data_IF_998122568624
#
_entry.id   IF_998122568624
#
_cell.length_a   1.000
_cell.length_b   1.000
_cell.length_c   1.000
_cell.angle_alpha   90.00
_cell.angle_beta   90.00
_cell.angle_gamma   90.00
#
_symmetry.space_group_name_H-M   'P 1'
#
loop_
_entity.id
_entity.type
_entity.pdbx_description
1 polymer ?
#
# COMPACT_ATOMS: atom_id res chain seq x y z
N UNK A 1 -10.56 7.21 -2.92
CA UNK A 1 -10.43 7.12 -1.31
C UNK A 1 -8.82 7.32 -1.83
N UNK A 2 -8.36 8.08 -0.85
CA UNK A 2 -6.90 8.49 -0.43
C UNK A 2 -6.83 9.71 -0.54
N UNK A 3 -7.45 10.40 0.78
CA UNK A 3 -7.46 11.31 1.29
C UNK A 3 -7.25 11.45 2.84
N UNK A 4 -5.80 11.80 3.14
CA UNK A 4 -5.31 12.05 4.45
C UNK A 4 -3.94 11.42 4.54
N UNK A 5 -3.10 10.86 3.61
CA UNK A 5 -1.77 10.67 3.95
C UNK A 5 -1.10 11.75 5.06
N UNK A 6 -1.25 10.89 6.39
CA UNK A 6 -0.68 11.47 7.58
C UNK A 6 -0.35 13.10 7.57
N UNK A 7 -1.37 14.00 7.87
CA UNK A 7 -0.80 15.11 9.10
C UNK A 7 -0.20 15.38 10.20
N UNK A 8 0.46 13.71 10.56
CA UNK A 8 1.79 13.72 11.72
C UNK A 8 2.71 14.82 11.18
N UNK A 9 2.79 14.64 9.91
CA UNK A 9 4.05 15.90 9.95
C UNK A 9 3.54 17.09 9.24
N UNK A 10 4.09 18.20 9.83
CA UNK A 10 3.54 19.42 9.70
C UNK A 10 3.41 20.03 7.93
N UNK A 11 2.62 20.01 7.13
CA UNK A 11 2.63 20.11 6.04
C UNK A 11 1.58 21.85 5.73
N UNK A 12 2.18 22.49 4.63
CA UNK A 12 0.50 23.11 4.45
C UNK A 12 0.00 23.09 3.54
N UNK A 13 -1.38 23.47 3.35
CA UNK A 13 -2.41 22.84 2.49
C UNK A 13 -2.32 22.37 1.33
N UNK A 14 -1.05 23.28 0.56
CA UNK A 14 -1.29 22.99 -0.89
C UNK A 14 0.00 21.67 -1.16
N UNK A 15 0.86 21.47 -0.24
CA UNK A 15 1.69 20.27 0.19
C UNK A 15 0.52 19.02 0.52
N UNK A 16 0.10 18.99 1.21
CA UNK A 16 -1.02 18.07 1.74
C UNK A 16 -2.02 17.73 0.44
N UNK A 17 -2.22 18.97 -0.04
CA UNK A 17 -3.04 18.38 -1.73
C UNK A 17 -2.10 17.89 -2.66
N UNK A 18 -1.02 18.03 -2.64
CA UNK A 18 -0.15 17.80 -3.71
C UNK A 18 0.15 16.18 -3.73
N UNK A 19 0.30 15.70 -2.02
CA UNK A 19 0.43 14.21 -1.73
C UNK A 19 -0.49 13.70 -1.57
N UNK A 20 -1.48 14.38 -1.46
CA UNK A 20 -3.28 13.60 -1.70
C UNK A 20 -3.47 13.33 -3.22
N UNK A 21 -3.33 14.09 -3.89
CA UNK A 21 -3.03 13.87 -5.69
C UNK A 21 -2.09 12.94 -6.49
N UNK A 22 -1.11 12.20 -5.53
CA UNK A 22 0.07 12.14 -5.88
C UNK A 22 -0.55 10.43 -4.98
N UNK A 23 -1.23 10.37 -4.24
CA UNK A 23 -1.52 9.20 -3.74
C UNK A 23 -2.96 8.58 -4.50
N UNK A 24 -3.64 9.39 -4.74
CA UNK A 24 -5.14 9.13 -5.56
C UNK A 24 -4.17 8.41 -6.85
N UNK A 25 -3.35 9.61 -7.48
CA UNK A 25 -3.40 8.83 -8.64
C UNK A 25 -2.09 7.69 -8.98
N UNK A 26 -1.46 7.16 -8.05
CA UNK A 26 -0.45 6.21 -7.32
C UNK A 26 -1.92 4.84 -7.38
N UNK A 27 -2.65 4.90 -6.80
CA UNK A 27 -4.26 4.02 -6.48
C UNK A 27 -4.84 3.45 -7.61
N UNK A 28 -4.82 4.53 -8.51
CA UNK A 28 -5.98 4.26 -10.10
C UNK A 28 -4.97 3.72 -11.10
N UNK A 29 -3.33 3.87 -10.74
CA UNK A 29 -2.51 3.03 -11.10
C UNK A 29 -2.64 1.63 -10.99
N UNK A 30 -2.24 1.71 -9.80
CA UNK A 30 -2.01 0.24 -9.15
C UNK A 30 -3.44 -0.51 -9.63
N UNK A 31 -4.84 -0.10 -9.65
CA UNK A 31 -5.64 -0.49 -10.08
C UNK A 31 -5.96 -1.11 -11.72
N UNK A 32 -5.33 -0.26 -11.92
CA UNK A 32 -5.13 -0.68 -13.48
C UNK A 32 -4.31 -1.47 -13.97
N UNK A 33 -3.09 -1.02 -13.20
CA UNK A 33 -1.90 -2.30 -13.59
C UNK A 33 -2.62 -3.95 -13.38
N UNK A 34 -3.57 -4.32 -12.03
CA UNK A 34 -3.98 -5.19 -11.62
C UNK A 34 -5.16 -5.58 -12.52
N UNK A 35 -5.84 -4.88 -12.85
CA UNK A 35 -6.94 -5.48 -14.25
C UNK A 35 -5.98 -5.55 -15.23
N UNK A 36 -5.15 -4.79 -15.57
CA UNK A 36 -4.67 -5.32 -17.18
C UNK A 36 -3.81 -6.52 -16.41
N UNK A 37 -3.09 -7.06 -15.45
CA UNK A 37 -2.60 -8.14 -15.27
C UNK A 37 -3.67 -9.67 -15.61
N UNK A 38 -4.60 -9.30 -14.39
CA UNK A 38 -5.90 -10.36 -14.83
C UNK A 38 -6.48 -11.05 -15.88
N UNK A 39 -6.57 -9.82 -16.85
CA UNK A 39 -6.64 -10.06 -18.17
C UNK A 39 -5.55 -10.60 -18.87
N UNK A 40 -4.32 -10.45 -18.17
CA UNK A 40 -3.35 -11.10 -19.43
C UNK A 40 -3.37 -12.76 -18.62
N UNK A 41 -3.49 -12.67 -17.54
CA UNK A 41 -3.77 -14.43 -17.11
C UNK A 41 -4.86 -14.86 -17.74
N UNK A 42 -5.96 -14.23 -17.90
CA UNK A 42 -7.29 -15.04 -18.50
C UNK A 42 -7.05 -14.91 -19.89
N UNK A 43 -6.45 -14.28 -20.35
CA UNK A 43 -5.93 -14.70 -21.92
C UNK A 43 -5.36 -15.71 -22.00
N UNK A 44 -3.96 -15.94 -21.34
CA UNK A 44 -3.43 -17.24 -20.81
C UNK A 44 -4.31 -18.56 -20.79
N UNK A 45 -5.05 -18.33 -19.94
CA UNK A 45 -5.49 -19.79 -19.24
C UNK A 45 -6.78 -20.05 -20.59
N UNK A 46 -7.60 -18.96 -21.01
CA UNK A 46 -8.78 -19.22 -21.70
C UNK A 46 -7.85 -19.93 -23.46
N UNK A 47 -7.11 -19.79 -23.46
CA UNK A 47 -5.83 -19.83 -25.03
C UNK A 47 -4.78 -21.55 -24.96
N UNK A 48 -4.96 -21.82 -23.70
CA UNK A 48 -4.16 -22.92 -23.45
C UNK A 48 -2.57 -22.82 -24.00
N UNK A 49 -2.42 -21.68 -24.60
CA UNK A 49 -0.95 -21.12 -25.45
C UNK A 49 -1.16 -20.21 -25.59
N UNK A 50 0.33 -19.21 -25.45
CA UNK A 50 0.82 -18.01 -25.88
C UNK A 50 0.74 -17.63 -26.91
N UNK A 51 -0.16 -16.66 -27.22
CA UNK A 51 -0.04 -15.91 -28.98
C UNK A 51 0.15 -14.77 -28.76
N UNK A 52 0.91 -14.37 -27.84
CA UNK A 52 1.77 -12.60 -28.43
C UNK A 52 0.83 -12.01 -27.77
N UNK A 53 -0.83 -12.09 -28.05
CA UNK A 53 -1.33 -10.58 -27.60
C UNK A 53 -1.33 -10.60 -26.23
N UNK A 54 -1.10 -11.46 -25.09
CA UNK A 54 -0.85 -11.28 -23.70
C UNK A 54 -0.05 -10.26 -23.53
N UNK A 55 1.45 -10.24 -23.72
CA UNK A 55 2.19 -9.31 -24.28
C UNK A 55 1.53 -7.85 -23.77
N UNK A 56 0.63 -7.41 -24.94
CA UNK A 56 -0.24 -5.88 -24.54
C UNK A 56 -0.50 -5.87 -23.16
N UNK A 57 -1.37 -6.86 -22.24
CA UNK A 57 -1.82 -7.03 -20.92
C UNK A 57 -0.69 -6.72 -20.47
N UNK A 58 0.40 -7.49 -20.51
CA UNK A 58 1.61 -7.35 -19.33
C UNK A 58 2.32 -6.12 -19.39
N UNK A 59 2.42 -5.98 -20.28
CA UNK A 59 3.44 -4.55 -20.72
C UNK A 59 2.21 -3.45 -20.65
N UNK A 60 1.12 -3.52 -20.45
CA UNK A 60 0.32 -2.17 -20.09
C UNK A 60 0.36 -2.34 -18.60
N UNK A 61 0.18 -3.06 -18.07
CA UNK A 61 0.60 -3.34 -16.64
C UNK A 61 1.64 -2.87 -15.81
N UNK A 62 3.11 -3.42 -16.54
CA UNK A 62 4.00 -2.75 -16.18
C UNK A 62 4.07 -1.13 -16.34
N UNK A 63 3.36 -0.52 -17.74
CA UNK A 63 3.62 0.67 -17.77
C UNK A 63 2.51 1.35 -16.43
N UNK A 64 1.47 0.99 -15.92
CA UNK A 64 0.48 1.33 -15.06
C UNK A 64 1.72 1.21 -13.35
N UNK A 65 1.91 0.08 -13.21
CA UNK A 65 3.35 0.28 -12.25
C UNK A 65 4.51 1.32 -11.72
N UNK A 66 4.76 1.57 -13.59
CA UNK A 66 5.66 2.75 -13.34
C UNK A 66 5.44 4.16 -12.83
N UNK A 67 3.84 4.21 -13.44
CA UNK A 67 2.73 5.45 -13.11
C UNK A 67 3.06 5.68 -11.61
N UNK A 68 2.51 4.54 -11.00
CA UNK A 68 2.03 4.28 -9.50
C UNK A 68 3.90 4.40 -8.93
N UNK A 69 4.56 4.12 -9.30
CA UNK A 69 6.18 3.79 -8.69
C UNK A 69 6.43 5.63 -8.56
N UNK A 70 6.36 6.24 -9.77
CA UNK A 70 6.96 7.32 -9.64
C UNK A 70 5.94 8.97 -8.98
N UNK A 71 4.42 8.07 -9.46
CA UNK A 71 3.58 8.58 -7.59
C UNK A 71 3.60 8.60 -6.59
N UNK A 72 4.23 7.78 -6.07
CA UNK A 72 4.51 7.33 -4.90
C UNK A 72 6.17 7.87 -4.79
N UNK A 73 6.96 7.74 -5.37
CA UNK A 73 8.44 8.40 -5.69
C UNK A 73 8.29 10.37 -5.22
N UNK A 74 7.13 10.50 -5.99
CA UNK A 74 6.82 12.01 -5.77
C UNK A 74 5.83 12.23 -4.29
N UNK A 75 5.32 11.41 -3.48
CA UNK A 75 4.71 11.38 -2.11
C UNK A 75 5.94 10.95 -1.29
N UNK A 76 7.20 10.50 -1.44
CA UNK A 76 8.70 10.10 -0.78
C UNK A 76 8.74 11.23 -0.80
N UNK A 77 9.56 12.07 -1.87
CA UNK A 77 10.20 13.26 -1.75
C UNK A 77 9.82 14.45 -1.16
N UNK A 78 8.29 14.48 -0.98
CA UNK A 78 7.34 15.75 -0.14
C UNK A 78 7.66 15.09 1.15
N UNK A 79 7.67 14.24 1.53
CA UNK A 79 7.49 13.44 3.17
C UNK A 79 8.98 13.53 3.21
N UNK A 80 10.10 13.27 2.63
CA UNK A 80 11.97 14.11 2.94
C UNK A 80 11.60 15.23 3.95
N UNK A 81 10.95 15.97 3.30
CA UNK A 81 10.96 17.20 3.59
C UNK A 81 10.40 17.63 5.01
N UNK A 82 9.30 16.86 5.63
CA UNK A 82 9.21 17.34 6.57
C UNK A 82 9.34 16.19 7.89
N UNK A 83 9.08 16.21 9.49
CA UNK A 83 9.74 15.75 10.15
C UNK A 83 8.41 15.70 11.22
N UNK A 84 8.49 14.37 11.41
CA UNK A 84 7.78 14.26 12.75
C UNK A 84 7.90 14.86 14.21
N UNK A 85 6.53 14.88 14.60
CA UNK A 85 7.01 15.57 15.79
C UNK A 85 6.96 14.65 17.09
N UNK A 86 7.25 14.85 18.01
CA UNK A 86 7.64 13.95 19.07
C UNK A 86 6.05 13.81 19.79
N UNK A 87 5.23 14.78 19.68
CA UNK A 87 3.89 14.35 20.06
C UNK A 87 3.30 12.88 19.26
N UNK A 88 3.22 13.45 18.06
CA UNK A 88 2.87 12.45 17.06
C UNK A 88 3.87 11.22 16.94
N UNK A 89 5.03 11.36 17.13
CA UNK A 89 5.57 9.92 17.74
C UNK A 89 5.02 9.12 18.72
N UNK A 90 4.45 9.85 19.93
CA UNK A 90 4.08 9.33 20.92
C UNK A 90 3.05 8.82 20.58
N UNK A 91 2.12 9.91 20.28
CA UNK A 91 0.73 9.26 19.64
C UNK A 91 0.46 7.55 18.86
N UNK A 92 1.52 7.60 17.86
CA UNK A 92 1.69 6.64 17.07
C UNK A 92 1.96 5.24 18.02
N UNK A 93 2.76 5.67 18.68
CA UNK A 93 2.83 4.39 19.50
C UNK A 93 2.02 3.64 20.81
N UNK A 94 0.77 4.97 21.29
CA UNK A 94 -0.01 4.87 22.00
C UNK A 94 -1.37 4.14 21.12
N UNK A 95 -0.84 4.10 20.03
CA UNK A 95 -2.32 3.98 18.86
C UNK A 95 -2.98 2.80 19.12
N UNK A 96 -4.25 2.13 19.38
CA UNK A 96 -4.63 1.55 19.66
C UNK A 96 -4.87 0.43 17.91
N UNK A 97 -3.97 0.25 17.72
CA UNK A 97 -4.14 -0.46 16.49
C UNK A 97 -5.06 -1.72 16.18
N UNK A 98 -4.96 -2.68 17.20
CA UNK A 98 -5.55 -3.93 17.25
C UNK A 98 -7.48 -3.57 16.80
N UNK A 99 -7.64 -2.55 18.26
CA UNK A 99 -9.36 -2.13 17.70
C UNK A 99 -9.78 -1.47 16.29
N UNK A 100 -8.35 -0.56 16.08
CA UNK A 100 -8.69 -0.23 14.85
C UNK A 100 -9.02 -1.06 13.76
N UNK A 101 -7.99 -2.13 13.72
CA UNK A 101 -8.30 -3.27 13.34
C UNK A 101 -9.54 -3.96 12.67
N UNK A 102 -9.99 -4.21 14.02
CA UNK A 102 -10.87 -4.98 14.05
C UNK A 102 -12.22 -4.15 14.06
N UNK A 103 -12.37 -2.51 14.23
CA UNK A 103 -13.28 -1.74 13.43
C UNK A 103 -12.67 -2.01 11.72
N UNK A 104 -12.05 -2.08 11.54
CA UNK A 104 -12.15 -1.98 10.01
C UNK A 104 -12.64 -3.21 9.61
N UNK A 105 -12.40 -4.53 10.02
CA UNK A 105 -12.67 -5.86 9.36
C UNK A 105 -14.43 -5.58 9.87
N UNK A 106 -14.56 -4.94 10.92
CA UNK A 106 -16.18 -5.42 10.97
C UNK A 106 -17.12 -4.10 10.10
N UNK A 107 -16.42 -3.38 9.83
CA UNK A 107 -16.86 -1.99 9.01
C UNK A 107 -16.83 -2.73 7.32
N UNK A 108 -16.15 -3.44 7.19
CA UNK A 108 -15.99 -4.20 5.81
C UNK A 108 -15.32 -2.95 5.06
N UNK A 109 -14.22 -2.13 5.24
CA UNK A 109 -13.49 -1.34 5.43
C UNK A 109 -11.81 -1.40 4.61
N UNK A 110 -11.60 -2.77 4.98
CA UNK A 110 -10.06 -3.20 4.74
C UNK A 110 -10.53 -5.17 5.03
N UNK A 111 -10.09 -5.68 3.87
CA UNK A 111 -9.67 -7.39 4.30
C UNK A 111 -9.35 -7.71 5.71
N UNK A 112 -9.60 -8.75 6.10
CA UNK A 112 -9.09 -9.79 7.42
C UNK A 112 -7.92 -10.27 7.03
N UNK A 113 -6.43 -9.71 6.51
CA UNK A 113 -5.08 -10.14 6.61
C UNK A 113 -4.72 -9.09 7.97
N UNK A 114 -4.45 -10.36 8.73
CA UNK A 114 -3.59 -10.46 9.93
C UNK A 114 -2.23 -9.74 9.66
N UNK A 115 -1.71 -10.84 8.98
CA UNK A 115 0.04 -10.63 7.96
C UNK A 115 0.07 -9.28 7.79
N UNK A 116 -0.50 -8.37 6.48
CA UNK A 116 -0.28 -7.17 6.24
C UNK A 116 -0.47 -6.37 6.74
N UNK A 117 -1.96 -6.36 8.24
CA UNK A 117 -2.00 -5.81 9.20
C UNK A 117 -0.98 -5.48 10.30
N UNK A 118 -0.16 -6.23 11.01
CA UNK A 118 0.95 -6.69 11.48
C UNK A 118 2.09 -5.80 11.01
N UNK A 119 2.25 -5.91 9.60
CA UNK A 119 3.46 -5.08 8.83
C UNK A 119 3.18 -3.73 8.60
N UNK A 120 2.11 -3.19 8.53
CA UNK A 120 1.91 -1.92 8.44
C UNK A 120 1.94 -0.84 10.04
N UNK A 121 1.36 -2.10 11.57
CA UNK A 121 1.93 -1.80 12.48
C UNK A 121 3.35 -1.02 12.73
N UNK A 122 4.40 -2.72 12.11
CA UNK A 122 5.94 -2.62 12.76
C UNK A 122 6.40 -1.38 11.81
N UNK A 123 5.53 -1.26 11.05
CA UNK A 123 6.44 -0.02 9.84
C UNK A 123 5.76 1.12 10.48
N UNK A 124 4.87 1.54 11.36
CA UNK A 124 4.50 2.51 11.49
C UNK A 124 5.06 2.77 13.18
N UNK A 125 5.18 1.69 13.53
CA UNK A 125 5.78 1.96 15.30
C UNK A 125 7.22 2.27 14.94
N UNK A 126 8.07 2.05 13.90
CA UNK A 126 9.06 2.25 13.76
C UNK A 126 9.76 3.38 13.55
N UNK A 127 8.99 4.99 13.92
CA UNK A 127 9.14 6.11 13.68
C UNK A 127 9.45 6.75 12.04
N UNK A 128 10.27 5.93 11.58
CA UNK A 128 10.33 6.50 10.17
C UNK A 128 9.42 6.44 9.16
N UNK A 129 8.79 8.04 9.29
CA UNK A 129 7.82 7.92 8.57
C UNK A 129 7.85 8.36 7.18
N UNK A 130 8.77 7.58 6.66
CA UNK A 130 8.74 7.16 5.12
C UNK A 130 9.10 5.86 5.17
N UNK A 131 9.10 5.16 6.30
CA UNK A 131 9.15 3.25 5.89
C UNK A 131 7.43 3.04 5.29
N UNK A 132 6.64 3.19 5.36
CA UNK A 132 5.33 2.66 4.61
C UNK A 132 5.56 3.03 2.88
N UNK A 133 6.06 4.46 3.13
CA UNK A 133 6.57 4.80 1.29
C UNK A 133 6.99 3.70 0.90
N UNK A 134 8.30 3.94 0.98
CA UNK A 134 9.39 2.78 1.53
C UNK A 134 9.29 1.57 0.54
N UNK A 135 8.08 0.90 1.36
CA UNK A 135 7.94 -0.63 1.84
C UNK A 135 6.58 -0.77 0.20
N UNK A 136 5.75 0.52 0.26
CA UNK A 136 4.66 0.67 -1.12
C UNK A 136 5.82 0.77 -2.17
N UNK A 137 7.22 1.04 -2.46
CA UNK A 137 8.32 1.37 -3.10
C UNK A 137 8.78 0.20 -4.02
N UNK A 138 9.14 -0.72 -2.48
CA UNK A 138 10.17 -1.55 -3.03
C UNK A 138 9.09 -2.92 -3.17
N UNK A 139 7.39 -2.94 -2.89
CA UNK A 139 6.69 -4.12 -3.56
C UNK A 139 5.87 -3.57 -4.47
N UNK A 140 6.17 -2.86 -5.04
CA UNK A 140 6.05 -2.45 -6.56
C UNK A 140 6.70 -2.98 -7.62
N UNK A 141 8.27 -2.80 -7.11
CA UNK A 141 9.81 -2.95 -7.76
C UNK A 141 9.64 -4.19 -8.19
N UNK A 142 9.44 -5.04 -7.04
CA UNK A 142 9.48 -6.98 -6.63
C UNK A 142 8.29 -7.48 -7.73
N UNK A 143 6.75 -6.74 -7.24
CA UNK A 143 5.92 -6.94 -8.79
C UNK A 143 6.22 -6.82 -10.54
N UNK A 144 6.88 -5.29 -10.45
CA UNK A 144 7.31 -5.34 -11.92
C UNK A 144 8.53 -6.53 -12.49
N UNK A 145 9.45 -6.73 -11.58
CA UNK A 145 9.92 -7.45 -11.67
C UNK A 145 9.37 -8.96 -11.95
N UNK A 146 8.75 -9.25 -11.17
CA UNK A 146 7.50 -10.69 -11.58
C UNK A 146 7.07 -10.52 -12.70
N UNK A 147 6.50 -9.71 -12.90
CA UNK A 147 5.99 -9.57 -14.33
C UNK A 147 6.70 -9.64 -15.51
N UNK A 148 7.61 -8.34 -15.56
CA UNK A 148 9.06 -8.83 -16.63
C UNK A 148 9.19 -9.90 -16.35
N UNK A 149 9.53 -11.27 -15.91
CA UNK A 149 10.43 -12.06 -15.78
C UNK A 149 9.28 -13.06 -16.13
N UNK A 150 8.29 -13.03 -15.88
CA UNK A 150 7.05 -13.77 -16.53
C UNK A 150 6.83 -13.73 -18.00
N UNK A 151 6.63 -12.19 -18.47
CA UNK A 151 6.10 -12.20 -19.72
C UNK A 151 7.58 -12.62 -20.22
N UNK A 152 8.39 -12.30 -20.04
CA UNK A 152 10.00 -12.65 -21.13
C UNK A 152 10.06 -14.53 -21.18
N UNK A 153 9.91 -14.97 -20.17
CA UNK A 153 9.72 -16.43 -19.94
C UNK A 153 8.64 -17.09 -21.58
N UNK A 154 7.80 -16.16 -21.99
CA UNK A 154 6.73 -16.86 -22.91
C UNK A 154 6.92 -17.10 -23.70
N UNK A 155 6.91 -18.09 -24.43
CA UNK A 155 7.13 -18.14 -25.78
C UNK A 155 6.04 -18.50 -27.26
N UNK A 156 5.66 -18.22 -28.15
CA UNK A 156 4.70 -17.73 -29.06
C UNK A 156 4.41 -19.41 -29.69
N UNK A 157 3.15 -19.57 -29.55
CA UNK A 157 3.12 -21.02 -29.84
C UNK A 157 3.00 -22.44 -29.34
N UNK A 158 3.67 -22.14 -27.43
CA UNK A 158 4.14 -22.73 -26.84
C UNK A 158 2.84 -23.04 -25.83
N UNK A 159 2.95 -24.29 -25.17
CA UNK A 159 1.54 -24.34 -23.83
C UNK A 159 2.85 -23.43 -22.95
N UNK A 160 2.04 -23.43 -21.68
CA UNK A 160 2.41 -23.15 -20.74
C UNK A 160 3.69 -24.36 -19.86
N UNK A 161 4.62 -23.84 -19.24
CA UNK A 161 5.02 -24.85 -18.24
C UNK A 161 4.66 -25.21 -17.05
N UNK A 162 4.53 -25.46 -16.21
CA UNK A 162 4.72 -25.51 -15.12
C UNK A 162 5.04 -24.18 -14.28
N UNK A 163 6.07 -24.09 -14.24
CA UNK A 163 7.02 -22.87 -14.12
C UNK A 163 6.22 -21.77 -14.37
N UNK A 164 5.86 -21.32 -15.74
CA UNK A 164 4.91 -20.36 -16.25
C UNK A 164 3.53 -20.18 -15.01
N UNK A 165 3.32 -21.25 -15.24
CA UNK A 165 2.08 -21.48 -14.35
C UNK A 165 1.76 -20.99 -12.80
N UNK A 166 3.04 -21.39 -12.15
CA UNK A 166 3.77 -20.91 -11.02
C UNK A 166 3.97 -19.27 -10.88
N UNK A 167 4.88 -19.01 -11.98
CA UNK A 167 4.87 -17.44 -11.95
C UNK A 167 3.89 -16.51 -12.09
N UNK A 168 2.83 -17.08 -13.12
CA UNK A 168 1.60 -16.11 -13.06
C UNK A 168 0.68 -15.90 -11.39
N UNK A 169 0.62 -17.34 -10.61
CA UNK A 169 0.10 -17.45 -9.59
C UNK A 169 0.80 -16.39 -8.25
N UNK A 170 2.29 -16.38 -8.80
CA UNK A 170 2.71 -15.37 -7.75
C UNK A 170 2.93 -14.06 -8.03
N UNK A 171 2.72 -13.88 -8.89
CA UNK A 171 2.13 -12.56 -9.93
C UNK A 171 1.14 -12.12 -8.90
N UNK A 172 0.06 -13.12 -9.18
CA UNK A 172 -1.44 -12.72 -8.72
C UNK A 172 -1.67 -12.87 -7.18
N UNK A 173 -0.63 -13.67 -6.63
CA UNK A 173 -0.99 -13.78 -5.37
C UNK A 173 0.10 -12.66 -4.81
N UNK A 174 1.22 -11.33 -5.01
CA UNK A 174 1.78 -10.45 -4.90
C UNK A 174 0.66 -9.20 -4.46
N UNK A 175 0.58 -8.99 -6.21
CA UNK A 175 -0.42 -8.05 -6.12
C UNK A 175 -1.67 -8.00 -5.55
N UNK A 176 -2.32 -9.20 -5.04
CA UNK A 176 -3.62 -9.15 -3.58
C UNK A 176 -2.92 -8.76 -2.65
N UNK A 177 -1.91 -9.17 -2.00
CA UNK A 177 -0.81 -8.86 -1.10
C UNK A 177 -1.18 -7.40 -0.84
N UNK A 178 -0.36 -6.90 -2.03
CA UNK A 178 -0.09 -5.00 -2.42
C UNK A 178 -1.12 -4.52 -2.23
N UNK A 179 -2.45 -4.94 -2.83
CA UNK A 179 -3.62 -4.05 -2.53
C UNK A 179 -4.13 -4.40 -1.34
N UNK A 180 -3.94 -5.63 -0.67
CA UNK A 180 -4.60 -5.41 0.44
C UNK A 180 -3.58 -4.68 1.58
N UNK A 181 -2.30 -4.36 1.58
CA UNK A 181 -1.75 -3.33 2.62
C UNK A 181 -1.59 -2.30 1.78
N UNK A 182 -2.25 -1.52 0.82
CA UNK A 182 -2.18 -0.32 0.41
C UNK A 182 -3.47 0.32 1.09
N UNK A 183 -4.57 -0.93 0.87
CA UNK A 183 -5.74 -0.75 1.39
C UNK A 183 -6.04 -0.42 3.12
N UNK A 184 -5.16 -1.19 3.60
CA UNK A 184 -5.41 -1.04 5.08
C UNK A 184 -3.78 0.52 5.12
N UNK A 185 -3.26 1.08 4.56
CA UNK A 185 -2.31 2.27 4.99
C UNK A 185 -3.52 3.36 4.53
N UNK A 186 -4.19 3.20 3.28
CA UNK A 186 -5.33 4.09 3.27
C UNK A 186 -6.65 4.30 4.06
N UNK A 187 -6.96 3.10 4.89
CA UNK A 187 -7.95 3.02 6.12
C UNK A 187 -7.54 3.89 7.46
N UNK A 188 -6.00 3.52 7.78
CA UNK A 188 -5.10 4.23 8.54
C UNK A 188 -5.19 5.70 8.59
N UNK A 189 -5.12 6.05 6.93
CA UNK A 189 -4.97 7.39 6.54
C UNK A 189 -6.35 8.42 7.23
N UNK A 190 -7.08 7.61 7.13
CA UNK A 190 -8.66 8.61 7.13
C UNK A 190 -8.75 8.79 8.83
N UNK A 191 -7.77 8.50 9.19
CA UNK A 191 -7.53 8.83 10.91
C UNK A 191 -7.56 10.02 11.12
N UNK A 192 -7.89 10.92 12.01
CA UNK A 192 -7.51 12.47 12.16
C UNK A 192 -6.18 12.19 12.92
N UNK A 193 -4.97 12.85 12.53
CA UNK A 193 -3.88 12.90 13.57
C UNK A 193 -4.01 13.43 15.31
N UNK A 194 -3.60 12.09 16.00
CA UNK A 194 -3.80 13.09 17.24
C UNK A 194 -4.91 12.71 17.97
N UNK A 195 -5.81 12.22 17.07
CA UNK A 195 -7.35 11.65 17.87
C UNK A 195 -7.26 11.12 18.96
N UNK A 196 -7.52 11.14 20.55
CA UNK A 196 -7.81 10.44 21.57
C UNK A 196 -8.23 9.10 21.47
N UNK A 197 -9.53 9.40 20.79
CA UNK A 197 -10.45 7.81 20.33
C UNK A 197 -9.68 6.82 20.00
N UNK A 198 -8.61 7.18 19.61
CA UNK A 198 -7.71 5.75 18.89
C UNK A 198 -6.56 5.39 19.77
N UNK A 199 -6.36 6.23 21.13
CA UNK A 199 -4.84 5.37 22.11
C UNK A 199 -5.83 4.88 23.14
N UNK A 200 -4.52 4.02 23.51
CA UNK A 200 -5.46 3.01 24.53
C UNK A 200 -5.66 3.42 25.49
N UNK A 201 -6.42 3.21 26.60
CA UNK A 201 -7.36 3.43 27.47
C UNK A 201 -6.98 3.26 28.99
N UNK A 202 -5.39 2.83 28.89
CA UNK A 202 -4.45 2.97 29.66
C UNK A 202 -3.29 3.86 29.61
N UNK A 203 -2.80 4.74 28.97
CA UNK A 203 -2.40 5.66 28.68
C UNK A 203 -3.11 7.40 28.71
N UNK A 204 -4.80 7.03 28.56
CA UNK A 204 -5.48 8.21 28.99
C UNK A 204 -5.40 8.37 30.11
N UNK A 205 -5.44 7.41 31.36
CA UNK A 205 -5.26 7.82 32.66
C UNK A 205 -4.09 8.57 33.34
N UNK A 206 -2.79 8.06 32.74
CA UNK A 206 -1.84 8.53 33.15
C UNK A 206 -1.66 9.96 33.13
N UNK A 207 -1.64 10.34 31.70
CA UNK A 207 -1.59 11.80 31.76
C UNK A 207 -2.86 12.20 32.21
N UNK A 208 -4.20 12.42 32.95
CA UNK A 208 -5.21 12.83 33.41
C UNK A 208 -4.16 13.31 35.24
N UNK A 209 -3.51 11.97 35.28
CA UNK A 209 -3.15 12.03 36.78
C UNK A 209 -2.14 13.04 36.62
N UNK A 210 -0.81 12.95 35.81
CA UNK A 210 0.25 13.78 35.48
C UNK A 210 -0.15 15.51 35.48
N UNK A 211 -1.57 15.54 35.16
CA UNK A 211 -2.20 16.91 34.75
C UNK A 211 -2.65 17.72 36.48
N UNK A 212 -2.94 16.54 37.05
CA UNK A 212 -3.60 16.50 38.37
C UNK A 212 -2.43 17.07 39.38
N UNK A 213 -1.61 16.63 39.37
CA UNK A 213 -0.43 16.76 40.32
C UNK A 213 0.85 17.91 39.71
N UNK A 214 0.89 18.43 38.71
CA UNK A 214 1.42 19.55 38.06
C UNK A 214 0.63 20.92 38.48
#
# INVERSE_FOLDING_TARGET
MAQNCNKIVAFDTNTLQRKSSLGRSASVAIHAALSATYRGVEALETRQAFTGSEVVYFSAALGKLREASRALQGMRDILVTGELSDEAAHWLKAFDYERLYQTGIAERRIPASHEQWSRMVSLTTSLNHLAVTDALLSDLADIEALIASAASSLQVGSALTPEQVRDLLAIQSSLLQFVAFAQMVAYMNVIEPLDPRWVRRSEVRDRALERQIG
#
